data_IF_862864962003
#
_entry.id   IF_862864962003
#
_cell.length_a   1.000
_cell.length_b   1.000
_cell.length_c   1.000
_cell.angle_alpha   90.00
_cell.angle_beta   90.00
_cell.angle_gamma   90.00
#
_symmetry.space_group_name_H-M   'P 1'
#
loop_
_entity.id
_entity.type
_entity.pdbx_description
1 polymer ?
#
# COMPACT_ATOMS: atom_id res chain seq x y z
N UNK A 1 -28.90 4.49 13.04
CA UNK A 1 -29.30 4.96 11.62
C UNK A 1 -30.38 3.95 10.95
N UNK A 2 -31.20 4.46 10.69
CA UNK A 2 -32.23 3.90 9.74
C UNK A 2 -31.42 3.00 7.91
N UNK A 3 -31.99 1.99 7.63
CA UNK A 3 -30.92 1.66 6.91
C UNK A 3 -31.63 1.94 5.53
N UNK A 4 -32.73 3.01 5.25
CA UNK A 4 -33.10 3.40 4.60
C UNK A 4 -32.14 4.51 4.11
N UNK A 5 -31.35 5.05 5.67
CA UNK A 5 -30.51 6.21 5.15
C UNK A 5 -28.72 6.10 5.32
N UNK A 6 -28.63 4.84 5.07
CA UNK A 6 -27.49 4.41 4.74
C UNK A 6 -27.44 3.72 2.83
N UNK A 7 -26.58 4.78 2.04
CA UNK A 7 -26.22 3.92 0.77
C UNK A 7 -24.50 3.87 0.59
N UNK A 8 -24.63 2.92 -0.42
CA UNK A 8 -23.51 2.20 -0.84
C UNK A 8 -23.22 3.02 -1.85
N UNK A 9 -22.34 3.74 -2.01
CA UNK A 9 -21.95 4.59 -2.85
C UNK A 9 -20.63 4.07 -4.06
N UNK A 10 -19.45 3.15 -3.41
CA UNK A 10 -18.23 2.98 -3.84
C UNK A 10 -17.85 3.88 -3.09
N UNK A 11 -16.17 3.90 -3.57
CA UNK A 11 -14.70 4.44 -2.84
C UNK A 11 -14.40 5.52 -3.73
N UNK A 12 -14.93 7.12 -2.91
CA UNK A 12 -14.33 7.85 -3.69
C UNK A 12 -12.39 8.33 -3.89
N UNK A 13 -11.62 7.19 -3.14
CA UNK A 13 -10.58 7.50 -3.67
C UNK A 13 -10.11 6.64 -4.93
N UNK A 14 -10.80 5.68 -4.98
CA UNK A 14 -10.71 5.24 -6.04
C UNK A 14 -11.12 5.53 -7.50
N UNK A 15 -12.26 6.75 -7.33
CA UNK A 15 -12.44 7.62 -8.45
C UNK A 15 -11.64 8.24 -8.59
N UNK A 16 -10.42 9.10 -7.50
CA UNK A 16 -8.99 9.48 -7.86
C UNK A 16 -8.19 9.34 -8.63
N UNK A 17 -8.43 7.37 -7.88
CA UNK A 17 -7.06 6.66 -8.46
C UNK A 17 -7.45 6.44 -9.78
N UNK A 18 -8.56 6.38 -10.52
CA UNK A 18 -9.07 5.92 -11.52
C UNK A 18 -8.52 7.19 -12.80
N UNK A 19 -9.29 8.44 -12.03
CA UNK A 19 -8.99 9.49 -12.68
C UNK A 19 -7.64 9.81 -13.14
N UNK A 20 -6.31 9.35 -12.65
CA UNK A 20 -4.82 10.00 -12.60
C UNK A 20 -3.99 8.43 -13.28
N UNK A 21 -4.69 7.39 -13.55
CA UNK A 21 -3.83 6.25 -13.95
C UNK A 21 -2.79 6.93 -14.96
N UNK A 22 -3.31 7.78 -16.25
CA UNK A 22 -2.26 7.99 -16.92
C UNK A 22 -1.10 8.86 -16.66
N UNK A 23 -1.73 9.60 -15.19
CA UNK A 23 -0.56 10.22 -14.78
C UNK A 23 0.41 9.71 -13.98
N UNK A 24 0.84 7.99 -13.48
CA UNK A 24 1.41 7.19 -12.80
C UNK A 24 2.35 7.11 -13.42
N UNK A 25 3.39 7.75 -14.14
CA UNK A 25 4.52 7.72 -14.70
C UNK A 25 5.71 6.57 -13.69
N UNK A 26 5.28 5.78 -14.34
CA UNK A 26 6.55 4.55 -13.04
C UNK A 26 8.14 4.99 -14.50
N UNK A 27 8.06 4.82 -15.38
CA UNK A 27 9.27 5.03 -16.20
C UNK A 27 10.06 6.47 -15.79
N UNK A 28 9.25 7.43 -15.97
CA UNK A 28 9.89 8.67 -15.42
C UNK A 28 10.03 9.04 -13.92
N UNK A 29 9.44 8.36 -12.79
CA UNK A 29 9.65 8.34 -11.57
C UNK A 29 11.01 7.18 -10.91
N UNK A 30 10.88 5.99 -12.22
CA UNK A 30 12.20 5.14 -12.11
C UNK A 30 13.68 5.77 -12.58
N UNK A 31 13.70 6.50 -13.44
CA UNK A 31 14.70 7.32 -13.65
C UNK A 31 15.04 8.33 -12.83
N UNK A 32 14.48 9.03 -12.12
CA UNK A 32 14.57 10.40 -11.51
C UNK A 32 14.91 9.81 -10.09
N UNK A 33 14.76 8.39 -9.43
CA UNK A 33 14.95 8.22 -7.93
C UNK A 33 15.76 7.06 -8.68
N UNK A 34 16.50 6.45 -9.86
CA UNK A 34 17.34 5.55 -10.04
C UNK A 34 16.86 4.40 -8.81
N UNK A 35 15.71 3.93 -9.87
CA UNK A 35 14.81 2.90 -8.94
C UNK A 35 15.33 1.79 -9.66
N UNK A 36 15.93 0.49 -8.87
CA UNK A 36 15.82 -0.90 -9.51
C UNK A 36 15.22 -1.45 -10.25
N UNK A 37 15.15 -2.23 -10.92
CA UNK A 37 14.03 -2.81 -11.87
C UNK A 37 13.08 -3.80 -11.47
N UNK A 38 13.60 -4.21 -10.37
CA UNK A 38 12.32 -5.31 -9.43
C UNK A 38 12.64 -4.77 -8.01
N UNK A 39 12.09 -4.03 -7.08
CA UNK A 39 11.53 -3.77 -5.85
C UNK A 39 10.38 -4.25 -5.03
N UNK A 40 10.73 -4.02 -3.60
CA UNK A 40 9.53 -4.00 -2.95
C UNK A 40 9.26 -2.88 -2.28
N UNK A 41 7.96 -2.19 -2.87
CA UNK A 41 7.82 -0.75 -2.25
C UNK A 41 7.22 -1.25 -0.34
N UNK A 42 7.78 -0.38 0.28
CA UNK A 42 7.28 0.00 1.82
C UNK A 42 6.73 1.15 2.12
N UNK A 43 6.23 1.40 2.85
CA UNK A 43 5.25 2.71 3.96
C UNK A 43 4.45 1.69 5.41
N UNK A 44 5.54 2.42 6.27
CA UNK A 44 5.33 2.17 7.62
C UNK A 44 4.97 3.77 8.16
N UNK A 45 3.91 3.68 9.28
CA UNK A 45 3.90 5.07 9.87
C UNK A 45 2.97 4.79 11.15
N UNK A 46 2.11 3.47 11.52
CA UNK A 46 1.02 3.49 12.62
C UNK A 46 2.32 3.57 13.75
N UNK A 47 1.37 4.33 14.62
CA UNK A 47 1.90 3.69 16.12
C UNK A 47 2.39 2.90 16.29
N UNK A 48 1.62 1.36 16.58
CA UNK A 48 2.19 -0.19 16.48
C UNK A 48 3.43 -0.36 15.85
N UNK A 49 3.78 0.36 14.70
CA UNK A 49 5.09 -0.02 14.07
C UNK A 49 5.79 0.93 14.34
N UNK A 50 6.19 1.90 14.47
CA UNK A 50 7.16 2.76 14.91
C UNK A 50 7.51 3.78 15.72
N UNK A 51 6.49 3.43 17.36
CA UNK A 51 6.38 4.45 18.12
C UNK A 51 7.33 3.45 19.30
N UNK A 52 7.11 2.04 19.37
CA UNK A 52 8.00 1.16 19.67
C UNK A 52 9.68 0.69 19.54
N UNK A 53 10.47 1.29 19.94
CA UNK A 53 11.79 0.82 19.42
C UNK A 53 12.01 -0.59 18.92
N UNK A 54 11.57 -1.61 19.90
CA UNK A 54 12.04 -2.63 19.78
C UNK A 54 11.14 -3.19 18.49
N UNK A 55 10.01 -2.94 18.19
CA UNK A 55 9.00 -2.89 17.29
C UNK A 55 10.01 -2.57 16.16
N UNK A 56 10.17 -1.66 16.06
CA UNK A 56 10.82 -1.26 14.65
C UNK A 56 12.25 -1.32 14.20
N UNK A 57 12.84 -2.03 15.19
CA UNK A 57 14.83 -3.02 14.84
C UNK A 57 14.27 -3.53 14.45
N UNK A 58 12.99 -4.51 14.71
CA UNK A 58 12.76 -6.32 14.05
C UNK A 58 12.07 -5.94 12.85
N UNK A 59 11.36 -4.51 12.55
CA UNK A 59 10.90 -4.40 11.16
C UNK A 59 11.76 -4.31 10.47
N UNK A 60 12.83 -3.31 10.94
CA UNK A 60 14.14 -2.83 10.18
C UNK A 60 14.86 -4.17 9.36
N UNK A 61 15.25 -4.84 10.49
CA UNK A 61 15.47 -5.82 10.43
C UNK A 61 14.97 -7.02 9.17
N UNK A 62 13.31 -7.35 9.24
CA UNK A 62 12.87 -7.63 8.34
C UNK A 62 12.84 -7.42 7.58
N UNK A 63 12.80 -5.81 6.86
CA UNK A 63 13.41 -5.31 6.13
C UNK A 63 14.53 -5.47 4.96
N UNK A 64 15.34 -5.95 5.93
CA UNK A 64 16.95 -6.07 5.97
C UNK A 64 16.98 -7.72 5.16
N UNK A 65 16.07 -8.66 5.59
CA UNK A 65 16.00 -9.97 5.14
C UNK A 65 15.24 -10.03 3.78
N UNK A 66 14.56 -9.04 3.59
CA UNK A 66 13.83 -8.58 2.39
C UNK A 66 15.14 -8.11 1.04
N UNK A 67 15.28 -7.20 1.69
CA UNK A 67 16.52 -6.66 0.97
C UNK A 67 17.91 -7.90 0.34
N UNK A 68 18.03 -8.62 1.12
CA UNK A 68 19.12 -10.30 0.68
C UNK A 68 18.25 -10.48 -0.77
N UNK A 69 17.04 -10.42 -0.81
CA UNK A 69 16.50 -10.76 -1.98
C UNK A 69 15.72 -10.22 -3.02
N UNK A 70 15.58 -8.89 -2.81
CA UNK A 70 14.92 -7.75 -3.65
C UNK A 70 15.80 -6.51 -2.84
N UNK A 71 15.71 -5.46 -4.07
CA UNK A 71 15.65 -4.11 -3.44
C UNK A 71 14.36 -3.49 -2.66
N UNK A 72 14.48 -2.95 -1.58
CA UNK A 72 13.38 -2.42 -0.65
C UNK A 72 13.62 -0.91 -1.04
N UNK A 73 12.57 -0.10 -1.52
CA UNK A 73 12.41 1.44 -1.59
C UNK A 73 11.16 1.91 -0.69
N UNK A 74 11.69 2.64 0.30
CA UNK A 74 10.70 3.31 0.98
C UNK A 74 10.47 4.90 1.16
N UNK A 75 9.36 5.51 1.18
CA UNK A 75 9.74 7.19 1.07
C UNK A 75 9.29 7.01 2.52
N UNK A 76 9.92 7.65 3.50
CA UNK A 76 9.73 7.54 5.13
C UNK A 76 9.41 8.37 5.46
N UNK A 77 8.25 8.16 5.95
CA UNK A 77 6.88 9.17 6.85
C UNK A 77 7.65 9.52 7.85
N UNK A 78 7.65 10.97 7.82
CA UNK A 78 8.16 11.47 9.27
C UNK A 78 7.92 11.12 10.97
N UNK A 79 6.61 10.72 10.99
CA UNK A 79 6.45 9.69 12.51
C UNK A 79 7.39 8.70 12.74
N UNK A 80 7.69 7.60 11.47
CA UNK A 80 9.15 6.80 11.60
C UNK A 80 10.07 6.59 11.42
N UNK A 81 10.61 7.91 11.01
CA UNK A 81 11.81 9.05 10.36
C UNK A 81 12.97 7.99 11.44
N UNK A 82 12.62 8.97 12.77
CA UNK A 82 13.46 8.73 14.07
C UNK A 82 13.74 7.41 14.70
N UNK A 83 12.24 6.56 14.46
CA UNK A 83 13.19 5.33 15.03
C UNK A 83 14.00 3.78 13.91
N UNK A 84 13.53 4.20 12.77
CA UNK A 84 13.88 3.61 11.27
C UNK A 84 15.70 4.00 11.13
N UNK A 85 15.90 5.72 11.70
CA UNK A 85 17.46 5.68 11.69
C UNK A 85 18.08 5.50 12.77
N UNK A 86 17.28 5.31 14.26
CA UNK A 86 17.85 4.63 14.97
C UNK A 86 18.20 2.99 14.78
N UNK A 87 17.33 2.73 14.25
CA UNK A 87 17.46 1.28 13.73
C UNK A 87 18.25 0.62 12.93
N UNK A 88 18.76 1.40 12.28
CA UNK A 88 19.74 1.08 11.31
C UNK A 88 18.89 0.83 10.09
N UNK A 89 17.74 1.36 9.21
CA UNK A 89 17.46 0.76 8.30
C UNK A 89 18.30 1.18 7.13
N UNK A 90 19.22 1.72 6.54
CA UNK A 90 19.71 2.71 5.64
C UNK A 90 20.50 2.24 5.79
N UNK A 91 21.00 1.08 6.87
CA UNK A 91 22.62 0.72 6.89
C UNK A 91 22.63 -0.37 5.99
N UNK A 92 21.73 -1.13 4.96
CA UNK A 92 21.77 -2.26 4.09
C UNK A 92 21.92 -1.45 2.77
N UNK A 93 22.70 -1.82 1.72
CA UNK A 93 22.93 -0.95 0.66
C UNK A 93 21.75 -1.57 -0.39
N UNK A 94 21.01 -2.33 -0.47
CA UNK A 94 19.60 -2.78 -1.12
C UNK A 94 18.58 -2.02 -0.73
N UNK A 95 18.60 -0.58 0.39
CA UNK A 95 17.23 -0.60 1.39
C UNK A 95 17.40 1.27 0.91
N UNK A 96 16.91 1.34 -0.13
CA UNK A 96 16.50 2.92 -0.70
C UNK A 96 15.54 3.60 0.01
N UNK A 97 16.29 4.52 0.53
CA UNK A 97 15.40 5.59 1.78
C UNK A 97 14.90 7.12 0.81
N UNK A 98 14.19 6.94 1.03
CA UNK A 98 13.42 8.73 0.08
C UNK A 98 13.17 9.15 1.11
N UNK A 99 12.68 10.59 0.74
CA UNK A 99 11.75 11.71 1.59
C UNK A 99 10.41 11.40 1.01
N UNK A 100 9.20 11.61 1.79
CA UNK A 100 7.96 11.66 1.56
C UNK A 100 7.73 12.10 -0.08
N UNK A 101 6.81 11.19 -0.91
CA UNK A 101 6.53 11.38 -2.02
C UNK A 101 4.97 12.35 -2.55
N UNK A 102 4.75 12.76 -3.67
CA UNK A 102 3.52 13.34 -3.67
C UNK A 102 2.67 12.08 -3.95
N UNK A 103 1.69 12.07 -4.48
CA UNK A 103 0.37 10.97 -4.39
C UNK A 103 0.85 10.36 -5.77
N UNK A 104 1.21 11.26 -6.72
CA UNK A 104 1.23 10.87 -8.17
C UNK A 104 2.51 9.75 -8.42
N UNK A 105 3.66 10.37 -7.48
CA UNK A 105 4.56 9.39 -7.59
C UNK A 105 4.87 8.31 -6.92
N UNK A 106 3.97 8.67 -5.59
CA UNK A 106 3.71 7.53 -4.54
C UNK A 106 2.90 6.06 -5.04
N UNK A 107 1.99 6.79 -5.82
CA UNK A 107 0.96 5.62 -6.70
C UNK A 107 2.14 5.42 -7.60
N UNK A 108 2.70 5.80 -8.63
CA UNK A 108 3.68 5.44 -9.30
C UNK A 108 4.54 4.41 -8.59
N UNK A 109 5.10 4.68 -7.45
CA UNK A 109 6.47 3.30 -7.18
C UNK A 109 5.59 1.94 -6.49
N UNK A 110 4.05 2.31 -5.82
CA UNK A 110 3.09 1.18 -5.93
C UNK A 110 3.11 -0.09 -7.08
N UNK A 111 2.89 1.02 -8.04
CA UNK A 111 2.42 0.26 -9.52
C UNK A 111 3.08 -0.24 -10.29
N UNK A 112 4.68 0.03 -9.90
CA UNK A 112 6.14 -0.19 -10.45
C UNK A 112 6.68 -1.33 -9.56
N UNK A 113 6.16 -1.73 -8.31
CA UNK A 113 6.43 -2.67 -7.55
C UNK A 113 6.34 -4.14 -7.70
N UNK A 114 7.30 -5.23 -6.96
CA UNK A 114 6.68 -6.47 -7.05
C UNK A 114 5.95 -6.68 -5.94
N UNK A 115 5.78 -6.11 -4.82
CA UNK A 115 5.04 -6.08 -3.66
C UNK A 115 5.23 -4.81 -2.97
N UNK A 116 4.50 -4.93 -2.01
CA UNK A 116 4.06 -3.34 -1.27
C UNK A 116 3.93 -4.34 0.27
N UNK A 117 4.82 -3.33 1.59
CA UNK A 117 4.70 -3.63 2.84
C UNK A 117 4.17 -2.50 3.49
N UNK A 118 2.71 -2.91 3.97
CA UNK A 118 2.77 -1.69 4.07
C UNK A 118 1.53 -1.83 5.82
N UNK A 119 1.54 -0.59 6.53
CA UNK A 119 0.23 -0.56 7.30
C UNK A 119 -0.98 0.52 6.92
N UNK A 120 -0.77 0.87 6.18
CA UNK A 120 -1.96 1.92 4.98
C UNK A 120 -3.04 1.25 4.87
N UNK A 121 -4.33 1.73 5.57
CA UNK A 121 -5.24 1.35 5.05
C UNK A 121 -5.98 2.43 3.42
N UNK A 122 -5.58 3.43 3.34
CA UNK A 122 -5.48 3.92 2.00
C UNK A 122 -4.74 2.86 0.80
N UNK A 123 -3.33 2.55 0.95
CA UNK A 123 -2.47 1.77 0.46
C UNK A 123 -3.26 0.35 -0.14
N UNK A 124 -3.71 -0.31 0.77
CA UNK A 124 -5.10 -1.32 0.58
C UNK A 124 -5.53 -1.50 -0.19
N UNK A 125 -6.65 -0.44 -0.57
CA UNK A 125 -7.39 -0.12 -1.94
C UNK A 125 -6.95 0.29 -3.08
N UNK A 126 -5.97 0.93 -3.22
CA UNK A 126 -5.13 1.40 -4.25
C UNK A 126 -4.00 0.25 -5.26
N UNK A 127 -3.49 -0.56 -4.15
CA UNK A 127 -3.04 -2.21 -4.64
C UNK A 127 -4.10 -2.89 -4.89
N UNK A 128 -5.51 -3.31 -4.25
CA UNK A 128 -6.25 -3.93 -4.61
C UNK A 128 -6.95 -3.43 -6.36
N UNK A 129 -7.00 -2.35 -6.86
CA UNK A 129 -7.00 -1.73 -8.10
C UNK A 129 -6.01 -2.31 -9.04
N UNK A 130 -4.62 -1.53 -8.75
CA UNK A 130 -3.78 -1.69 -9.36
C UNK A 130 -3.57 -3.62 -9.17
N UNK A 131 -3.71 -4.14 -8.87
CA UNK A 131 -3.30 -5.39 -8.70
C UNK A 131 -1.98 -5.67 -8.38
N UNK A 132 -1.71 -4.90 -7.36
CA UNK A 132 -0.51 -5.08 -6.83
C UNK A 132 -0.28 -5.86 -5.79
N UNK A 133 0.36 -7.20 -5.68
CA UNK A 133 0.33 -7.52 -3.77
C UNK A 133 0.79 -7.01 -3.03
N UNK A 134 -0.31 -7.01 -1.85
CA UNK A 134 0.01 -6.23 -0.56
C UNK A 134 -0.32 -7.02 0.63
N UNK A 135 1.03 -6.52 1.20
CA UNK A 135 1.39 -7.42 2.69
C UNK A 135 1.21 -6.46 3.57
N UNK A 136 0.10 -6.42 3.93
CA UNK A 136 -0.07 -5.56 5.54
C UNK A 136 -0.30 -6.10 6.62
N UNK A 137 1.17 -5.00 7.15
CA UNK A 137 1.23 -5.80 8.45
C UNK A 137 0.16 -5.19 9.88
N UNK A 138 -0.50 -5.76 9.91
CA UNK A 138 -1.54 -4.74 10.64
C UNK A 138 -2.40 -6.28 11.27
N UNK A 139 -2.91 -6.56 12.84
CA UNK A 139 -4.02 -7.67 13.35
C UNK A 139 -4.91 -7.49 12.77
N UNK A 140 -5.47 -6.79 12.04
CA UNK A 140 -6.92 -6.75 11.21
C UNK A 140 -6.95 -5.25 10.07
N UNK A 141 -8.30 -5.39 9.53
CA UNK A 141 -8.11 -4.43 9.03
C UNK A 141 -9.39 -3.61 8.85
N UNK A 142 -9.91 -2.59 8.43
CA UNK A 142 -11.54 -1.92 8.17
C UNK A 142 -11.55 -2.21 6.76
N UNK A 143 -11.01 -2.86 5.72
CA UNK A 143 -11.21 -2.97 4.67
C UNK A 143 -11.16 -4.54 4.44
N UNK A 144 -12.15 -5.12 4.59
CA UNK A 144 -11.93 -6.77 4.29
C UNK A 144 -12.38 -7.00 2.89
N UNK A 145 -12.91 -6.18 1.99
CA UNK A 145 -12.88 -6.44 0.99
C UNK A 145 -11.77 -6.37 0.15
N UNK A 146 -10.46 -5.89 0.19
CA UNK A 146 -9.28 -5.74 -0.27
C UNK A 146 -8.48 -7.38 0.02
N UNK A 147 -8.88 -8.11 0.83
CA UNK A 147 -8.61 -9.55 1.10
C UNK A 147 -9.53 -10.07 0.26
N UNK A 148 -10.84 -10.01 0.14
CA UNK A 148 -11.47 -10.66 -0.13
C UNK A 148 -11.97 -10.67 -1.50
N UNK A 149 -11.87 -9.75 -2.07
CA UNK A 149 -12.06 -9.12 -3.74
C UNK A 149 -10.54 -8.63 -4.43
N UNK A 150 -9.47 -8.20 -3.53
CA UNK A 150 -8.41 -7.93 -4.16
C UNK A 150 -7.13 -8.80 -3.83
N UNK A 151 -5.60 -7.75 -3.56
CA UNK A 151 -4.68 -8.78 -3.62
C UNK A 151 -3.86 -8.44 -2.01
N UNK A 152 -4.79 -7.91 -1.38
CA UNK A 152 -4.15 -7.98 0.19
C UNK A 152 -3.71 -8.82 1.11
N UNK A 153 -2.98 -9.18 1.65
CA UNK A 153 -3.06 -10.35 2.90
C UNK A 153 -2.53 -9.18 4.29
N UNK A 154 -3.11 -10.04 5.30
CA UNK A 154 -2.88 -9.24 6.40
C UNK A 154 -1.15 -10.72 7.12
N UNK A 155 -0.30 -10.08 7.66
CA UNK A 155 0.61 -9.93 7.72
C UNK A 155 1.10 -10.08 9.01
N UNK A 156 1.94 -11.24 10.00
CA UNK A 156 2.62 -10.56 11.17
C UNK A 156 3.91 -10.13 10.91
N UNK A 157 5.21 -10.25 11.57
CA UNK A 157 6.18 -10.09 11.30
C UNK A 157 7.06 -11.10 11.06
N UNK A 158 7.08 -12.26 11.84
CA UNK A 158 7.33 -13.48 11.88
C UNK A 158 7.17 -14.22 10.25
N UNK A 159 5.69 -13.84 9.55
CA UNK A 159 5.39 -13.86 7.89
C UNK A 159 5.91 -13.39 7.30
N UNK A 160 6.39 -11.99 7.35
CA UNK A 160 6.59 -11.21 6.47
C UNK A 160 7.30 -11.39 5.76
N UNK A 161 8.87 -12.28 5.57
CA UNK A 161 10.16 -12.75 4.89
C UNK A 161 9.33 -13.70 3.99
N UNK A 162 8.55 -14.76 4.12
CA UNK A 162 8.54 -15.94 3.82
C UNK A 162 6.84 -15.71 3.13
N UNK A 163 6.45 -14.96 3.59
CA UNK A 163 5.37 -13.59 2.34
C UNK A 163 5.53 -13.31 1.02
N UNK A 164 6.71 -12.55 1.63
CA UNK A 164 7.47 -11.74 0.19
C UNK A 164 7.99 -12.59 -0.22
N UNK A 165 9.36 -13.92 -0.04
CA UNK A 165 9.76 -14.76 -0.98
C UNK A 165 8.79 -15.44 -1.54
N UNK A 166 7.78 -15.75 -1.48
CA UNK A 166 6.45 -16.42 -2.44
C UNK A 166 6.07 -15.69 -3.27
N UNK A 167 6.22 -14.27 -3.20
CA UNK A 167 5.10 -13.31 -3.82
C UNK A 167 6.67 -13.29 -5.30
N UNK A 168 7.97 -12.73 -4.79
CA UNK A 168 8.91 -12.45 -5.73
C UNK A 168 9.26 -13.67 -6.81
N UNK A 169 8.66 -14.93 -5.88
CA UNK A 169 8.70 -16.48 -6.74
C UNK A 169 7.70 -16.33 -7.48
N UNK A 170 6.35 -15.91 -7.69
CA UNK A 170 5.48 -15.71 -8.38
C UNK A 170 4.26 -16.51 -7.91
N UNK A 171 4.40 -16.56 -6.56
CA UNK A 171 3.05 -16.85 -6.30
C UNK A 171 2.58 -16.29 -5.26
N UNK A 172 1.76 -15.38 -5.72
CA UNK A 172 0.80 -14.05 -5.89
C UNK A 172 -0.45 -14.55 -5.23
N UNK A 173 -0.70 -13.83 -4.22
CA UNK A 173 -2.73 -14.39 -3.95
C UNK A 173 -3.31 -14.47 -5.05
N UNK A 174 -3.86 -15.79 -5.29
CA UNK A 174 -5.48 -15.33 -6.12
C UNK A 174 -5.89 -14.46 -5.97
N UNK A 175 -6.11 -13.14 -6.82
CA UNK A 175 -6.95 -12.53 -6.81
C UNK A 175 -8.43 -13.52 -6.68
N UNK A 176 -9.24 -13.41 -5.58
CA UNK A 176 -10.68 -13.73 -4.78
C UNK A 176 -11.63 -13.32 -5.61
N UNK A 177 -11.91 -13.31 -6.75
CA UNK A 177 -13.57 -13.02 -7.39
C UNK A 177 -13.01 -11.01 -8.34
N UNK A 178 -14.28 -11.17 -8.45
CA UNK A 178 -14.08 -9.55 -9.88
C UNK A 178 -13.29 -8.17 -8.96
N UNK A 179 -13.53 -6.71 -9.19
CA UNK A 179 -12.99 -5.77 -8.82
C UNK A 179 -14.14 -5.32 -7.62
N UNK A 180 -13.86 -5.32 -6.16
CA UNK A 180 -14.78 -4.46 -5.63
C UNK A 180 -15.82 -4.35 -5.81
N UNK A 181 -17.22 -4.50 -5.67
CA UNK A 181 -18.74 -3.81 -6.08
C UNK A 181 -18.32 -1.92 -6.21
N UNK A 182 -19.28 -1.44 -6.64
CA UNK A 182 -18.92 -0.44 -6.97
C UNK A 182 -17.21 0.75 -7.14
N UNK A 183 -16.44 -0.36 -7.29
CA UNK A 183 -15.03 0.44 -7.40
C UNK A 183 -14.88 0.81 -8.57
N UNK A 184 -15.73 1.50 -9.33
CA UNK A 184 -15.71 1.87 -10.68
C UNK A 184 -15.39 3.50 -11.16
N UNK A 185 -14.76 4.14 -9.79
CA UNK A 185 -15.05 5.63 -10.54
C UNK A 185 -16.12 6.32 -10.58
N UNK A 186 -17.37 5.93 -9.79
CA UNK A 186 -18.44 6.81 -10.27
C UNK A 186 -18.70 7.20 -8.66
N UNK A 187 -18.02 6.94 -7.38
CA UNK A 187 -18.15 7.04 -6.40
C UNK A 187 -19.12 8.57 -5.87
N UNK A 188 -18.57 9.56 -6.01
CA UNK A 188 -18.64 10.57 -6.35
C UNK A 188 -19.87 11.65 -7.32
N UNK A 189 -20.08 10.40 -7.95
CA UNK A 189 -21.84 10.97 -9.19
C UNK A 189 -22.70 10.07 -8.44
N UNK A 190 -22.64 9.35 -7.73
CA UNK A 190 -23.73 8.78 -6.95
C UNK A 190 -23.77 9.22 -5.45
N UNK A 191 -22.81 10.01 -5.08
CA UNK A 191 -23.19 10.65 -3.74
C UNK A 191 -23.92 11.96 -4.26
N UNK A 192 -23.59 12.87 -5.08
CA UNK A 192 -23.91 13.77 -5.85
C UNK A 192 -25.26 13.82 -5.89
N UNK A 193 -25.83 12.57 -6.46
CA UNK A 193 -26.96 12.43 -7.07
C UNK A 193 -27.91 12.10 -5.97
N UNK A 194 -27.63 11.12 -5.11
CA UNK A 194 -28.25 11.60 -3.57
C UNK A 194 -28.53 12.47 -2.86
N UNK A 195 -27.38 13.31 -2.36
CA UNK A 195 -27.44 14.53 -1.96
C UNK A 195 -28.75 15.61 -2.35
N UNK A 196 -28.62 15.55 -3.99
CA UNK A 196 -29.40 16.02 -4.88
C UNK A 196 -30.99 15.99 -4.25
N UNK A 197 -31.56 14.56 -4.08
CA UNK A 197 -32.49 14.37 -3.91
C UNK A 197 -32.90 14.55 -2.58
N UNK A 198 -31.89 14.99 -1.27
CA UNK A 198 -32.35 14.99 -0.01
C UNK A 198 -32.65 16.67 0.16
N UNK A 199 -32.24 17.06 -1.03
CA UNK A 199 -32.58 18.69 -0.62
C UNK A 199 -33.51 19.05 -1.54
N UNK A 200 -34.94 18.10 -2.26
CA UNK A 200 -35.82 18.34 -2.26
C UNK A 200 -37.06 18.04 -1.41
#
# INVERSE_FOLDING_TARGET
VSTDRVHLVGNPMIDTLLGNLDRFDVDALRARLDLPETYVAATLHRPANVDDPDTAALLAKRLHEIADQADVVMPVHPRGKAAFDRAGLGDHPRVHLHEPLGYLDFVALIRGSAAVVTDSGGVQEETTILGVPCLTLRPNTERPVTITHGTNQLVTEADLLQTVTKVLHGHTPERVGDTPPLWDGHAGERIATILTQWSR
#
